data_IF_744832482592
#
_entry.id   IF_744832482592
#
_cell.length_a   1.000
_cell.length_b   1.000
_cell.length_c   1.000
_cell.angle_alpha   90.00
_cell.angle_beta   90.00
_cell.angle_gamma   90.00
#
_symmetry.space_group_name_H-M   'P 1'
#
loop_
_entity.id
_entity.type
_entity.pdbx_description
1 polymer ?
#
# COMPACT_ATOMS: atom_id res chain seq x y z
N UNK A 1 14.43 -6.53 24.29
CA UNK A 1 15.73 -5.91 23.63
C UNK A 1 15.62 -4.61 24.66
N UNK A 2 15.86 -4.56 25.91
CA UNK A 2 15.55 -2.84 26.62
C UNK A 2 17.05 -1.80 26.01
N UNK A 3 16.38 -0.70 25.53
CA UNK A 3 16.80 -0.17 25.09
C UNK A 3 18.06 1.01 26.50
N UNK A 4 20.00 1.07 26.09
CA UNK A 4 20.27 1.68 27.00
C UNK A 4 19.82 3.03 27.43
N UNK A 5 19.53 3.33 28.68
CA UNK A 5 19.33 4.72 29.90
C UNK A 5 20.31 5.82 28.91
N UNK A 6 21.29 5.95 28.68
CA UNK A 6 22.31 6.85 27.53
C UNK A 6 21.60 7.33 26.36
N UNK A 7 21.27 5.96 25.31
CA UNK A 7 20.54 6.19 23.90
C UNK A 7 18.93 6.88 24.48
N UNK A 8 18.60 5.95 25.26
CA UNK A 8 17.01 6.72 25.76
C UNK A 8 17.57 8.43 25.96
N UNK A 9 18.29 8.78 26.74
CA UNK A 9 18.71 10.46 26.61
C UNK A 9 18.90 11.15 26.10
N UNK A 10 19.28 10.53 24.83
CA UNK A 10 19.76 11.39 23.58
C UNK A 10 18.60 11.20 22.75
N UNK A 11 17.56 10.54 22.58
CA UNK A 11 16.76 10.93 21.87
C UNK A 11 15.49 11.52 22.50
N UNK A 12 15.72 11.67 23.24
CA UNK A 12 14.19 12.36 24.07
C UNK A 12 15.04 13.87 24.06
N UNK A 13 16.32 14.23 24.31
CA UNK A 13 16.38 15.79 23.75
C UNK A 13 16.49 16.61 22.13
N UNK A 14 16.38 17.48 22.38
CA UNK A 14 16.03 18.72 21.17
C UNK A 14 17.19 18.37 19.96
N UNK A 15 18.31 17.58 20.55
CA UNK A 15 19.42 17.09 19.34
C UNK A 15 18.54 15.47 19.04
N UNK A 16 17.75 14.43 19.66
CA UNK A 16 17.54 13.47 19.13
C UNK A 16 15.97 13.32 18.07
N UNK A 17 15.13 14.59 18.52
CA UNK A 17 14.20 15.48 17.81
C UNK A 17 14.78 15.36 16.20
N UNK A 18 15.73 16.37 16.08
CA UNK A 18 16.27 16.72 14.99
C UNK A 18 17.09 15.48 14.14
N UNK A 19 17.54 14.61 14.76
CA UNK A 19 18.36 13.29 14.38
C UNK A 19 17.23 12.66 13.51
N UNK A 20 15.52 12.45 14.35
CA UNK A 20 14.45 11.62 14.33
C UNK A 20 13.89 12.44 13.16
N UNK A 21 13.94 13.34 12.89
CA UNK A 21 13.45 14.24 11.56
C UNK A 21 14.32 14.33 10.27
N UNK A 22 15.41 14.37 10.54
CA UNK A 22 16.56 13.84 8.93
C UNK A 22 16.43 12.20 9.23
N UNK A 23 16.14 11.25 9.78
CA UNK A 23 16.02 9.79 9.67
C UNK A 23 14.28 9.81 8.54
N UNK A 24 13.33 10.39 9.35
CA UNK A 24 12.55 10.31 8.43
C UNK A 24 12.62 10.66 7.02
N UNK A 25 13.14 11.77 7.08
CA UNK A 25 13.10 12.72 5.40
C UNK A 25 14.15 11.43 4.78
N UNK A 26 15.36 11.05 5.11
CA UNK A 26 16.10 9.78 4.39
C UNK A 26 15.37 8.85 4.66
N UNK A 27 14.34 8.11 4.98
CA UNK A 27 13.95 6.73 4.37
C UNK A 27 12.86 7.25 3.78
N UNK A 28 11.87 8.46 3.66
CA UNK A 28 10.80 8.76 2.79
C UNK A 28 11.67 9.01 1.04
N UNK A 29 13.03 9.45 0.99
CA UNK A 29 13.71 9.72 -0.13
C UNK A 29 13.83 8.46 -0.48
N UNK A 30 14.89 7.21 0.65
CA UNK A 30 15.01 6.02 0.00
C UNK A 30 14.05 5.13 -0.38
N UNK A 31 12.93 5.37 0.43
CA UNK A 31 11.29 5.40 -0.57
C UNK A 31 10.84 5.30 -1.62
N UNK A 32 11.17 7.03 -2.02
CA UNK A 32 10.54 7.06 -3.26
C UNK A 32 11.82 6.63 -4.36
N UNK A 33 13.11 6.50 -4.22
CA UNK A 33 13.89 5.69 -5.16
C UNK A 33 13.60 4.61 -5.37
N UNK A 34 13.03 3.61 -4.45
CA UNK A 34 12.81 2.03 -4.36
C UNK A 34 11.64 2.28 -5.19
N UNK A 35 10.88 2.87 -5.30
CA UNK A 35 9.32 3.01 -6.08
C UNK A 35 9.96 3.22 -8.30
N UNK A 36 11.07 4.19 -8.20
CA UNK A 36 11.93 4.40 -9.56
C UNK A 36 12.01 3.51 -9.38
N UNK A 37 12.66 2.37 -8.86
CA UNK A 37 13.83 1.70 -9.13
C UNK A 37 12.93 0.50 -9.48
N UNK A 38 11.52 0.48 -8.69
CA UNK A 38 10.63 -0.85 -9.14
C UNK A 38 10.41 -0.66 -10.42
N UNK A 39 10.25 0.83 -10.75
CA UNK A 39 8.99 1.53 -12.34
C UNK A 39 10.20 0.63 -13.30
N UNK A 40 11.71 1.33 -13.02
CA UNK A 40 12.64 0.53 -14.06
C UNK A 40 12.69 -0.90 -14.26
N UNK A 41 12.81 -1.40 -13.45
CA UNK A 41 12.99 -2.96 -13.17
C UNK A 41 11.93 -3.85 -14.00
N UNK A 42 10.57 -3.47 -13.98
CA UNK A 42 9.35 -3.23 -14.64
C UNK A 42 9.24 -3.32 -16.06
N UNK A 43 9.99 -2.28 -16.65
CA UNK A 43 10.52 -1.11 -17.73
C UNK A 43 11.20 -2.71 -18.63
N UNK A 44 12.01 -3.20 -17.60
CA UNK A 44 13.55 -4.01 -17.85
C UNK A 44 12.79 -5.55 -18.23
N UNK A 45 12.07 -5.90 -17.85
CA UNK A 45 11.05 -7.29 -17.44
C UNK A 45 10.14 -7.22 -17.99
N UNK A 46 10.33 -8.01 -19.01
CA UNK A 46 9.01 -8.70 -19.52
C UNK A 46 7.89 -7.86 -20.43
N UNK A 47 8.88 -6.75 -20.69
CA UNK A 47 8.01 -5.65 -21.37
C UNK A 47 6.83 -5.84 -21.79
N UNK A 48 7.01 -6.80 -23.54
CA UNK A 48 5.88 -7.34 -24.06
C UNK A 48 4.67 -7.90 -23.00
N UNK A 49 4.76 -8.73 -22.52
CA UNK A 49 3.64 -9.76 -21.73
C UNK A 49 3.23 -8.71 -20.78
N UNK A 50 3.87 -7.31 -20.05
CA UNK A 50 3.57 -6.46 -19.07
C UNK A 50 2.86 -5.63 -19.81
N UNK A 51 3.33 -5.24 -20.72
CA UNK A 51 2.58 -4.03 -21.69
C UNK A 51 0.75 -4.64 -22.40
N UNK A 52 1.02 -5.71 -23.21
CA UNK A 52 -0.40 -6.76 -22.93
C UNK A 52 -1.07 -6.84 -21.90
N UNK A 53 -0.43 -6.85 -20.89
CA UNK A 53 -1.31 -7.41 -19.72
C UNK A 53 -1.80 -6.09 -19.41
N UNK A 54 -1.33 -4.72 -19.32
CA UNK A 54 -1.80 -3.66 -18.94
C UNK A 54 -2.74 -2.90 -20.44
N UNK A 55 -2.35 -3.56 -21.35
CA UNK A 55 -3.26 -3.13 -22.81
C UNK A 55 -4.43 -3.46 -22.77
N UNK A 56 -4.38 -5.28 -22.26
CA UNK A 56 -5.66 -5.60 -22.29
C UNK A 56 -6.76 -5.20 -21.55
N UNK A 57 -8.08 -6.08 -22.52
CA UNK A 57 -8.85 -5.84 -21.23
C UNK A 57 -9.04 -6.46 -20.13
N UNK A 58 -8.04 -6.62 -19.62
CA UNK A 58 -8.20 -7.63 -18.31
C UNK A 58 -7.10 -6.51 -17.68
N UNK A 59 -6.50 -5.59 -18.25
CA UNK A 59 -5.66 -4.63 -17.61
C UNK A 59 -6.30 -4.00 -16.19
N UNK A 60 -7.53 -3.71 -15.84
CA UNK A 60 -8.31 -3.15 -14.71
C UNK A 60 -7.99 -4.12 -13.75
N UNK A 61 -8.68 -5.59 -14.04
CA UNK A 61 -8.59 -6.84 -13.27
C UNK A 61 -7.19 -7.54 -12.48
N UNK A 62 -6.07 -6.83 -13.27
CA UNK A 62 -4.56 -7.14 -13.16
C UNK A 62 -4.32 -6.16 -11.92
N UNK A 63 -4.90 -4.93 -12.29
CA UNK A 63 -4.63 -3.81 -11.03
C UNK A 63 -4.92 -4.11 -9.85
N UNK A 64 -6.40 -4.62 -9.97
CA UNK A 64 -7.09 -4.74 -9.15
C UNK A 64 -6.07 -5.59 -8.24
N UNK A 65 -5.99 -6.60 -8.61
CA UNK A 65 -4.79 -8.07 -8.26
C UNK A 65 -3.63 -7.74 -7.34
N UNK A 66 -3.12 -6.71 -7.83
CA UNK A 66 -1.34 -6.20 -7.77
C UNK A 66 -1.69 -5.39 -6.50
N UNK A 67 -2.93 -4.35 -6.46
CA UNK A 67 -3.15 -3.48 -5.46
C UNK A 67 -3.22 -4.78 -4.27
N UNK A 68 -3.99 -5.59 -4.36
CA UNK A 68 -4.26 -6.58 -3.12
C UNK A 68 -3.37 -7.44 -2.77
N UNK A 69 -2.12 -7.52 -3.25
CA UNK A 69 -1.04 -8.41 -3.23
C UNK A 69 0.06 -7.17 -2.52
N UNK A 70 0.00 -6.22 -3.07
CA UNK A 70 0.91 -5.14 -3.37
C UNK A 70 0.57 -4.72 -1.09
N UNK A 71 -0.70 -4.45 -0.55
CA UNK A 71 -0.97 -4.17 0.30
C UNK A 71 -1.68 -4.64 1.08
N UNK A 72 -1.27 -6.12 1.04
CA UNK A 72 -1.12 -8.29 1.80
C UNK A 72 -0.33 -7.96 2.09
N UNK A 73 0.79 -7.47 1.66
CA UNK A 73 2.60 -7.64 1.74
C UNK A 73 2.83 -7.11 2.82
N UNK A 74 2.58 -5.72 2.39
CA UNK A 74 2.78 -3.97 3.07
C UNK A 74 2.14 -4.00 3.94
N UNK A 75 1.22 -4.81 4.49
CA UNK A 75 -0.46 -4.69 5.68
C UNK A 75 -0.67 -3.54 5.84
N UNK A 76 -0.01 -2.10 4.83
CA UNK A 76 -0.36 -0.57 4.76
C UNK A 76 -1.14 -0.07 3.39
N UNK A 77 -2.29 -0.23 3.50
CA UNK A 77 -3.27 0.16 2.29
C UNK A 77 -2.82 1.78 1.70
N UNK A 78 -2.48 2.64 2.57
CA UNK A 78 -2.14 4.12 2.78
C UNK A 78 -0.62 4.32 2.15
N UNK A 79 0.30 3.03 2.26
CA UNK A 79 1.50 3.18 1.86
C UNK A 79 1.49 2.56 0.29
N UNK A 80 0.50 1.51 0.20
CA UNK A 80 0.54 0.94 -1.32
C UNK A 80 -0.27 2.31 -2.22
N UNK A 81 -1.34 2.97 -1.92
CA UNK A 81 -1.87 4.02 -2.31
C UNK A 81 -0.93 5.54 -2.56
N UNK A 82 -0.06 5.52 -1.94
CA UNK A 82 1.17 6.43 -1.92
C UNK A 82 2.01 6.20 -3.01
N UNK A 83 2.38 5.16 -3.34
CA UNK A 83 3.29 4.12 -3.94
C UNK A 83 2.49 4.63 -5.19
N UNK A 84 0.87 3.84 -5.60
CA UNK A 84 0.47 4.17 -6.78
C UNK A 84 0.33 5.49 -7.51
N UNK A 85 0.52 6.60 -6.30
CA UNK A 85 0.12 7.97 -6.54
C UNK A 85 1.84 8.17 -7.35
N UNK A 86 2.63 7.78 -6.42
CA UNK A 86 3.57 8.47 -6.98
C UNK A 86 4.32 7.62 -8.50
N UNK A 87 3.44 6.52 -8.47
CA UNK A 87 3.64 5.59 -10.09
C UNK A 87 3.23 6.46 -11.08
N UNK A 88 1.93 6.97 -10.48
CA UNK A 88 0.88 8.01 -11.18
C UNK A 88 2.13 9.63 -11.99
N UNK A 89 2.82 10.09 -11.13
CA UNK A 89 3.86 11.06 -11.02
C UNK A 89 4.94 11.12 -12.05
N UNK A 90 5.22 9.71 -11.87
CA UNK A 90 6.76 9.05 -12.62
C UNK A 90 6.42 8.77 -14.20
N UNK A 91 5.21 9.12 -14.61
CA UNK A 91 4.83 8.50 -15.68
C UNK A 91 4.60 7.08 -16.03
N UNK A 92 4.67 6.46 -14.84
CA UNK A 92 4.62 4.90 -15.25
C UNK A 92 3.22 4.19 -15.89
N UNK A 93 2.16 4.97 -16.21
CA UNK A 93 0.63 4.94 -16.49
C UNK A 93 0.77 4.99 -17.77
N UNK A 94 2.05 5.71 -18.44
CA UNK A 94 1.32 7.06 -19.43
C UNK A 94 1.52 8.12 -19.65
N UNK A 95 1.87 9.04 -20.53
CA UNK A 95 2.13 10.45 -20.72
C UNK A 95 0.95 11.64 -20.37
N UNK A 96 -0.09 11.10 -20.58
CA UNK A 96 -1.59 11.74 -20.39
C UNK A 96 -1.67 11.54 -18.80
N UNK A 97 -1.79 12.46 -18.31
CA UNK A 97 -2.51 12.62 -16.75
C UNK A 97 -3.68 11.90 -16.25
N UNK A 98 -4.69 12.53 -17.69
CA UNK A 98 -5.69 11.76 -17.17
C UNK A 98 -6.24 10.51 -17.27
N UNK A 99 -5.26 9.78 -18.61
CA UNK A 99 -5.55 8.49 -18.75
C UNK A 99 -4.18 7.42 -17.52
N UNK A 100 -3.43 8.06 -17.19
CA UNK A 100 -2.69 7.70 -16.04
C UNK A 100 -3.39 7.50 -14.74
N UNK A 101 -4.24 8.44 -14.20
CA UNK A 101 -4.94 8.50 -12.96
C UNK A 101 -6.00 6.95 -13.21
N UNK A 102 -7.34 7.35 -14.52
CA UNK A 102 -7.63 5.98 -14.87
C UNK A 102 -7.20 4.99 -14.85
N UNK A 103 -6.36 4.62 -15.35
CA UNK A 103 -5.22 3.10 -15.06
C UNK A 103 -5.09 2.98 -13.61
N UNK A 104 -4.26 3.92 -13.25
CA UNK A 104 -4.39 3.73 -11.66
C UNK A 104 -5.74 3.24 -10.84
N UNK A 105 -6.85 3.48 -10.86
CA UNK A 105 -8.07 3.57 -9.93
C UNK A 105 -8.46 2.00 -9.50
N UNK A 106 -7.87 0.96 -10.45
CA UNK A 106 -7.95 0.02 -10.39
C UNK A 106 -6.87 -0.94 -9.09
N UNK A 107 -5.58 -0.42 -9.19
CA UNK A 107 -4.73 -0.79 -8.50
C UNK A 107 -4.91 -0.08 -6.46
N UNK A 108 -5.79 1.19 -6.61
CA UNK A 108 -5.97 1.87 -5.87
C UNK A 108 -7.19 1.22 -4.76
N UNK A 109 -8.32 0.56 -5.52
CA UNK A 109 -9.46 -0.42 -5.40
C UNK A 109 -8.83 -1.56 -4.85
N UNK A 110 -7.43 -2.12 -4.93
CA UNK A 110 -7.32 -3.24 -5.03
C UNK A 110 -6.41 -2.96 -3.20
N UNK A 111 -5.75 -1.84 -3.41
CA UNK A 111 -5.38 -1.73 -1.97
C UNK A 111 -6.64 -1.53 -0.77
N UNK A 112 -7.62 -1.71 -0.86
CA UNK A 112 -8.67 -1.40 -0.63
C UNK A 112 -9.08 -2.46 0.00
N UNK A 113 -9.15 -3.15 -1.28
CA UNK A 113 -9.70 -4.79 -0.35
C UNK A 113 -8.62 -5.70 0.22
N UNK A 114 -7.05 -4.59 -0.16
CA UNK A 114 -5.95 -5.81 0.39
C UNK A 114 -6.35 -5.27 2.08
N UNK A 115 -6.78 -4.37 2.13
CA UNK A 115 -6.49 -3.99 3.87
C UNK A 115 -7.86 -5.03 4.77
N UNK A 116 -8.59 -5.61 4.02
CA UNK A 116 -9.78 -6.33 4.59
C UNK A 116 -9.07 -7.62 4.69
N UNK A 117 -8.14 -8.23 4.00
CA UNK A 117 -6.79 -9.47 4.84
C UNK A 117 -6.31 -8.96 5.64
N UNK A 118 -5.62 -7.99 6.02
CA UNK A 118 -5.39 -7.48 7.35
C UNK A 118 -6.21 -7.58 8.49
N UNK A 119 -7.46 -6.07 8.39
CA UNK A 119 -8.57 -6.26 9.44
C UNK A 119 -8.48 -7.84 9.79
N UNK A 120 -8.86 -8.91 8.81
CA UNK A 120 -9.50 -9.98 9.09
C UNK A 120 -8.58 -10.70 9.68
N UNK A 121 -7.19 -10.68 9.71
CA UNK A 121 -6.12 -11.62 10.14
C UNK A 121 -5.60 -10.43 11.71
N UNK A 122 -6.03 -9.28 12.01
CA UNK A 122 -6.06 -8.71 12.94
C UNK A 122 -6.85 -9.02 14.19
N UNK A 123 -8.24 -9.25 13.31
CA UNK A 123 -9.47 -9.66 14.50
C UNK A 123 -9.18 -10.61 15.09
N UNK A 124 -8.35 -11.72 14.15
CA UNK A 124 -8.58 -13.33 14.09
C UNK A 124 -7.48 -13.11 15.42
N UNK A 125 -6.77 -12.76 16.11
CA UNK A 125 -5.49 -12.37 16.67
C UNK A 125 -6.60 -11.86 18.43
N UNK A 126 -6.87 -11.33 18.02
CA UNK A 126 -8.33 -11.15 19.60
C UNK A 126 -8.95 -12.62 19.77
N UNK A 127 -8.73 -13.64 18.74
CA UNK A 127 -9.80 -14.88 19.37
C UNK A 127 -9.27 -15.43 20.29
N UNK A 128 -9.17 -15.26 21.42
CA UNK A 128 -8.61 -16.02 22.94
C UNK A 128 -9.99 -15.05 23.54
N UNK A 129 -10.50 -13.91 23.26
CA UNK A 129 -10.85 -12.90 24.21
C UNK A 129 -12.61 -12.67 23.27
N UNK A 130 -13.60 -13.34 23.82
CA UNK A 130 -14.77 -13.61 22.96
C UNK A 130 -15.48 -12.29 22.47
N UNK A 131 -15.46 -10.96 23.84
CA UNK A 131 -15.84 -10.06 23.87
C UNK A 131 -15.27 -8.54 22.47
N UNK A 132 -13.62 -9.28 22.89
CA UNK A 132 -12.78 -8.69 21.92
C UNK A 132 -12.79 -8.87 20.31
N UNK A 133 -12.89 -10.33 20.20
CA UNK A 133 -13.23 -10.95 19.13
C UNK A 133 -14.41 -10.32 18.52
N UNK A 134 -15.32 -10.10 18.89
CA UNK A 134 -16.93 -10.24 18.43
C UNK A 134 -17.00 -8.76 17.22
N UNK A 135 -15.86 -8.10 18.75
CA UNK A 135 -16.30 -6.14 18.18
C UNK A 135 -15.40 -6.15 17.36
N UNK A 136 -13.49 -6.50 17.16
CA UNK A 136 -12.58 -6.77 15.92
C UNK A 136 -13.18 -7.23 14.58
N UNK A 137 -13.83 -8.48 14.94
CA UNK A 137 -14.74 -9.31 13.71
C UNK A 137 -15.63 -8.69 13.36
N UNK A 138 -16.75 -8.09 14.43
CA UNK A 138 -17.34 -6.87 13.17
C UNK A 138 -17.17 -5.49 12.90
N UNK A 139 -16.47 -5.40 13.13
CA UNK A 139 -15.66 -4.45 12.44
C UNK A 139 -15.14 -4.74 10.97
N UNK A 140 -14.37 -5.74 11.09
CA UNK A 140 -13.89 -6.17 9.70
C UNK A 140 -14.81 -6.35 8.99
N UNK A 141 -15.63 -6.96 8.95
CA UNK A 141 -16.90 -7.41 8.45
C UNK A 141 -17.46 -6.31 7.66
N UNK A 142 -17.67 -5.28 8.16
CA UNK A 142 -18.65 -4.08 8.02
C UNK A 142 -17.55 -3.38 7.03
N UNK A 143 -16.58 -3.46 7.23
CA UNK A 143 -14.91 -2.37 6.73
C UNK A 143 -14.95 -3.73 4.99
N UNK A 144 -15.49 -4.96 5.22
CA UNK A 144 -14.99 -5.81 3.89
C UNK A 144 -16.15 -5.35 3.13
N UNK A 145 -17.29 -5.63 3.81
CA UNK A 145 -18.10 -5.40 2.54
C UNK A 145 -18.14 -4.10 2.11
N UNK A 146 -17.96 -2.86 2.42
CA UNK A 146 -18.11 -1.60 1.70
C UNK A 146 -16.46 -1.49 0.86
N UNK A 147 -15.71 -1.89 1.11
CA UNK A 147 -14.49 -2.49 -0.12
C UNK A 147 -14.98 -2.95 -0.97
N UNK A 148 -15.84 -4.54 -1.00
CA UNK A 148 -16.13 -5.47 -1.86
C UNK A 148 -17.33 -4.42 -2.78
N UNK A 149 -18.13 -3.95 -1.90
CA UNK A 149 -19.38 -3.23 -2.58
C UNK A 149 -18.70 -2.00 -3.75
N UNK A 150 -17.57 -1.26 -3.30
CA UNK A 150 -17.48 0.26 -3.51
C UNK A 150 -16.66 -0.73 -5.20
N UNK A 151 -15.59 -1.70 -4.81
CA UNK A 151 -15.11 -2.34 -5.97
C UNK A 151 -16.16 -2.80 -7.34
N UNK A 152 -17.13 -3.42 -6.86
CA UNK A 152 -18.61 -3.92 -7.29
C UNK A 152 -18.99 -3.33 -8.44
N UNK A 153 -19.17 -1.66 -7.60
CA UNK A 153 -19.59 -0.47 -8.14
C UNK A 153 -19.31 -0.10 -9.48
N UNK A 154 -17.40 0.00 -8.93
CA UNK A 154 -16.68 0.84 -9.91
C UNK A 154 -16.35 0.00 -11.21
N UNK A 155 -16.67 -1.30 -10.98
CA UNK A 155 -15.84 -2.34 -12.44
C UNK A 155 -17.18 -3.07 -12.83
#
# INVERSE_FOLDING_TARGET
MKMDSKTANILESPLGAILKTIAIIAILYLFLISIGMIGAAFKGMGKGFAEELIQSNAGPIVGLFIGILATSIIQSSSTTTSLVVCMVAAGAFGDDPRMAVAAAVPYIMGANIGTSITNTIVSLGHIVNKNEFRRAFSASIVHDFFNIMSVMILF
#
